data_IF_285724872983
#
_entry.id   IF_285724872983
#
_cell.length_a   1.000
_cell.length_b   1.000
_cell.length_c   1.000
_cell.angle_alpha   90.00
_cell.angle_beta   90.00
_cell.angle_gamma   90.00
#
_symmetry.space_group_name_H-M   'P 1'
#
loop_
_entity.id
_entity.type
_entity.pdbx_description
1 polymer ?
#
# COMPACT_ATOMS: atom_id res chain seq x y z
N UNK A 1 -0.51 11.57 29.87
CA UNK A 1 0.16 12.88 29.23
C UNK A 1 1.77 13.04 29.88
N UNK A 2 2.12 14.24 29.64
CA UNK A 2 3.06 14.68 30.53
C UNK A 2 2.85 15.25 31.82
N UNK A 3 3.72 14.76 32.77
CA UNK A 3 3.70 15.20 34.08
C UNK A 3 4.23 16.50 34.32
N UNK A 4 4.18 17.37 35.63
CA UNK A 4 5.00 18.85 35.60
C UNK A 4 6.17 18.29 35.75
N UNK A 5 6.61 17.13 36.61
CA UNK A 5 7.79 16.11 37.01
C UNK A 5 8.93 16.29 35.68
N UNK A 6 8.08 15.64 34.29
CA UNK A 6 8.78 15.48 32.93
C UNK A 6 9.33 17.10 32.91
N UNK A 7 8.71 17.81 32.72
CA UNK A 7 9.38 19.35 32.17
C UNK A 7 10.66 19.57 32.25
N UNK A 8 11.46 19.13 33.38
CA UNK A 8 12.75 19.27 33.48
C UNK A 8 13.76 18.35 33.38
N UNK A 9 13.50 17.58 32.93
CA UNK A 9 13.83 16.32 32.00
C UNK A 9 14.52 16.60 30.92
N UNK A 10 15.88 15.44 30.56
CA UNK A 10 16.44 15.67 28.89
C UNK A 10 15.36 14.73 28.63
N UNK A 11 15.31 15.24 27.07
CA UNK A 11 14.99 14.14 26.39
C UNK A 11 15.20 13.33 26.10
N UNK A 12 16.84 12.71 26.46
CA UNK A 12 17.07 11.31 26.31
C UNK A 12 16.92 10.81 27.35
N UNK A 13 16.42 10.87 28.56
CA UNK A 13 15.65 10.30 29.38
C UNK A 13 14.26 9.41 28.81
N UNK A 14 13.65 9.78 27.97
CA UNK A 14 12.21 9.51 27.66
C UNK A 14 12.81 8.45 26.61
N UNK A 15 11.41 7.09 26.95
CA UNK A 15 11.56 6.11 25.62
C UNK A 15 11.38 6.75 24.62
N UNK A 16 11.69 5.53 23.65
CA UNK A 16 11.22 5.72 21.90
C UNK A 16 10.11 6.81 21.56
N UNK A 17 8.97 6.19 22.10
CA UNK A 17 7.43 6.59 21.88
C UNK A 17 7.56 7.93 22.45
N UNK A 18 7.79 8.38 23.87
CA UNK A 18 7.69 9.81 24.09
C UNK A 18 8.52 10.74 23.35
N UNK A 19 9.60 10.21 23.28
CA UNK A 19 10.40 11.19 22.06
C UNK A 19 9.66 11.72 20.96
N UNK A 20 9.42 10.60 20.51
CA UNK A 20 8.17 10.74 18.94
C UNK A 20 7.35 11.67 18.78
N UNK A 21 6.79 11.69 20.52
CA UNK A 21 5.64 12.28 20.83
C UNK A 21 5.65 13.53 21.59
N UNK A 22 7.35 13.92 21.75
CA UNK A 22 7.43 15.65 22.10
C UNK A 22 7.90 16.32 20.63
N UNK A 23 8.80 15.08 19.82
CA UNK A 23 8.99 16.30 18.69
C UNK A 23 7.84 16.06 17.15
N UNK A 24 6.47 15.38 17.75
CA UNK A 24 5.30 15.59 17.11
C UNK A 24 5.05 16.73 17.91
N UNK A 25 4.51 17.49 18.88
CA UNK A 25 3.96 18.17 19.44
C UNK A 25 5.16 19.48 18.89
N UNK A 26 6.20 19.71 18.91
CA UNK A 26 7.02 20.42 18.06
C UNK A 26 7.13 20.85 17.00
N UNK A 27 6.52 19.87 15.91
CA UNK A 27 6.41 19.87 15.09
C UNK A 27 4.35 21.36 14.79
N UNK A 28 3.65 19.98 15.18
CA UNK A 28 2.59 20.82 15.63
C UNK A 28 2.09 22.41 15.99
N UNK A 29 2.83 22.56 16.81
CA UNK A 29 3.27 23.85 17.58
C UNK A 29 3.65 24.79 16.52
N UNK A 30 4.55 24.39 15.35
CA UNK A 30 4.56 25.65 14.86
C UNK A 30 3.83 26.06 13.67
N UNK A 31 2.75 25.62 13.37
CA UNK A 31 1.44 25.28 12.65
C UNK A 31 2.05 25.51 11.30
N UNK A 32 2.65 24.80 10.71
CA UNK A 32 3.14 24.61 9.22
C UNK A 32 1.28 24.69 7.94
N UNK A 33 1.98 24.81 7.23
CA UNK A 33 0.70 25.14 5.80
C UNK A 33 0.65 23.99 5.69
N UNK A 34 1.79 22.94 5.46
CA UNK A 34 1.62 21.25 4.82
C UNK A 34 2.65 20.75 5.94
N UNK A 35 2.00 19.53 6.72
CA UNK A 35 2.74 18.42 7.14
C UNK A 35 2.95 17.13 6.06
N UNK A 36 4.17 16.83 6.01
CA UNK A 36 4.58 15.70 6.16
C UNK A 36 5.08 14.74 6.59
N UNK A 37 4.05 13.81 7.09
CA UNK A 37 4.57 12.37 8.32
C UNK A 37 4.62 11.29 7.21
N UNK A 38 5.80 10.66 8.17
CA UNK A 38 5.74 8.98 7.76
C UNK A 38 6.31 8.35 8.87
N UNK A 39 5.15 7.72 8.37
CA UNK A 39 4.39 6.50 9.78
C UNK A 39 4.64 7.17 10.95
N UNK A 40 3.53 8.00 11.28
CA UNK A 40 3.39 9.11 12.22
C UNK A 40 2.65 7.67 13.63
N UNK A 41 1.93 6.66 13.59
CA UNK A 41 1.81 6.12 14.11
C UNK A 41 2.28 5.33 14.74
N UNK A 42 3.62 4.59 14.49
CA UNK A 42 5.03 3.88 14.87
C UNK A 42 4.79 4.13 16.55
N UNK A 43 4.86 3.75 17.14
CA UNK A 43 5.48 3.82 18.67
C UNK A 43 4.26 4.78 19.48
N UNK A 44 3.07 4.86 18.72
CA UNK A 44 2.01 5.66 19.70
C UNK A 44 1.25 4.35 20.20
N UNK A 45 0.58 5.16 21.26
CA UNK A 45 -0.71 3.79 21.66
C UNK A 45 -1.46 4.38 21.32
N UNK A 46 -2.76 3.62 21.48
CA UNK A 46 -4.40 4.11 20.60
C UNK A 46 -4.95 5.48 21.10
N UNK A 47 -4.34 5.85 22.38
CA UNK A 47 -5.13 6.59 23.00
C UNK A 47 -4.37 8.35 22.02
N UNK A 48 -2.98 8.03 21.71
CA UNK A 48 -2.12 8.87 21.13
C UNK A 48 -2.82 9.29 19.68
N UNK A 49 -2.72 7.76 19.07
CA UNK A 49 -3.62 7.77 17.37
C UNK A 49 -4.61 8.76 17.61
N UNK A 50 -5.57 7.95 18.07
CA UNK A 50 -7.10 8.65 17.94
C UNK A 50 -6.97 10.63 18.60
N UNK A 51 -6.29 11.16 19.28
CA UNK A 51 -5.74 12.38 19.36
C UNK A 51 -4.97 12.84 18.35
N UNK A 52 -4.07 12.43 17.44
CA UNK A 52 -3.20 12.72 16.48
C UNK A 52 -4.48 12.85 15.60
N UNK A 53 -5.16 11.83 14.97
CA UNK A 53 -6.74 11.53 14.06
C UNK A 53 -7.03 13.20 14.03
N UNK A 54 -7.27 13.47 15.35
CA UNK A 54 -8.70 14.78 15.94
C UNK A 54 -8.10 15.51 15.86
N UNK A 55 -6.19 15.66 15.92
CA UNK A 55 -5.66 17.11 15.50
C UNK A 55 -5.38 16.93 14.06
N UNK A 56 -4.95 16.62 13.61
CA UNK A 56 -4.95 16.51 11.59
C UNK A 56 -6.32 16.71 11.39
N UNK A 57 -7.29 16.38 11.73
CA UNK A 57 -8.18 16.96 11.18
C UNK A 57 -8.96 17.95 11.55
N UNK A 58 -8.91 18.83 12.42
CA UNK A 58 -9.30 19.82 13.25
C UNK A 58 -8.54 21.03 12.88
N UNK A 59 -6.98 20.91 13.26
CA UNK A 59 -6.05 21.78 13.40
C UNK A 59 -5.13 21.92 11.80
N UNK A 60 -4.94 20.84 11.02
CA UNK A 60 -3.64 20.80 10.38
C UNK A 60 -4.58 21.59 9.04
N UNK A 61 -3.93 22.62 8.06
CA UNK A 61 -4.39 23.04 6.75
C UNK A 61 -4.14 22.15 5.58
N UNK A 62 -3.14 21.61 5.54
CA UNK A 62 -2.80 20.40 4.72
C UNK A 62 -1.92 19.27 5.59
N UNK A 63 -2.22 17.82 4.99
CA UNK A 63 -1.33 17.04 5.53
C UNK A 63 -1.03 15.99 4.50
N UNK A 64 -0.07 15.50 4.14
CA UNK A 64 0.66 14.44 3.46
C UNK A 64 1.29 13.03 4.13
N UNK A 65 0.49 11.94 4.34
CA UNK A 65 0.75 11.02 5.18
C UNK A 65 1.35 9.47 4.68
N UNK A 66 2.15 9.14 4.85
CA UNK A 66 3.00 7.67 4.48
C UNK A 66 3.00 6.79 5.66
N UNK A 67 1.65 5.29 6.18
CA UNK A 67 1.51 4.97 6.77
C UNK A 67 1.08 3.17 6.22
N UNK A 68 0.95 2.55 7.39
CA UNK A 68 0.96 1.16 6.99
C UNK A 68 -0.41 0.73 7.44
N UNK A 69 -0.63 1.64 8.66
CA UNK A 69 -2.32 1.60 9.56
C UNK A 69 -3.23 1.83 8.42
N UNK A 70 -4.21 1.23 7.85
CA UNK A 70 -5.05 1.73 7.08
C UNK A 70 -6.02 2.56 7.69
N UNK A 71 -6.29 2.04 9.05
CA UNK A 71 -7.29 2.69 9.55
C UNK A 71 -7.02 4.17 9.66
N UNK A 72 -6.07 4.50 10.44
CA UNK A 72 -5.76 5.42 10.37
C UNK A 72 -5.17 6.49 9.01
N UNK A 73 -4.76 6.00 7.94
CA UNK A 73 -5.27 6.22 6.95
C UNK A 73 -6.33 6.71 6.03
N UNK A 74 -7.47 6.05 6.41
CA UNK A 74 -8.72 5.75 6.02
C UNK A 74 -9.54 7.21 6.57
N UNK A 75 -9.24 7.16 7.93
CA UNK A 75 -9.92 7.99 8.56
C UNK A 75 -9.64 9.73 8.55
N UNK A 76 -8.62 10.01 8.43
CA UNK A 76 -7.76 10.89 8.00
C UNK A 76 -7.49 11.81 6.74
N UNK A 77 -7.58 10.90 5.87
CA UNK A 77 -7.54 11.06 4.04
C UNK A 77 -8.73 11.28 3.32
N UNK A 78 -8.83 12.57 2.59
CA UNK A 78 -9.43 12.45 1.81
C UNK A 78 -9.62 12.62 0.32
N UNK A 79 -8.07 12.54 0.32
CA UNK A 79 -7.33 12.03 -1.40
C UNK A 79 -6.18 11.13 -0.99
N UNK A 80 -6.08 10.11 -2.11
CA UNK A 80 -5.53 9.31 -2.32
C UNK A 80 -4.32 9.33 -3.62
N UNK A 81 -3.20 9.19 -3.38
CA UNK A 81 -1.89 9.02 -4.39
C UNK A 81 -0.75 7.83 -4.26
N UNK A 82 -1.38 7.08 -5.50
CA UNK A 82 -0.71 5.72 -5.50
C UNK A 82 0.71 6.17 -6.85
N UNK A 83 1.75 5.70 -6.17
CA UNK A 83 2.86 5.86 -6.99
C UNK A 83 3.06 3.96 -7.48
N UNK A 84 2.73 3.97 -8.88
CA UNK A 84 3.19 2.56 -9.42
C UNK A 84 4.06 2.89 -10.83
N UNK A 85 4.86 2.12 -11.15
CA UNK A 85 5.87 1.75 -12.15
C UNK A 85 6.30 3.53 -12.85
N UNK A 86 6.49 4.11 -11.70
CA UNK A 86 6.93 5.41 -12.08
C UNK A 86 5.82 6.25 -12.58
N UNK A 87 4.07 6.21 -12.62
CA UNK A 87 3.22 6.80 -12.86
C UNK A 87 2.35 7.46 -11.29
N UNK A 88 2.21 8.17 -11.39
CA UNK A 88 1.11 8.74 -10.27
C UNK A 88 0.10 8.98 -10.61
N UNK A 89 -1.14 8.15 -9.55
CA UNK A 89 -2.49 8.04 -10.04
C UNK A 89 -3.05 8.60 -8.67
N UNK A 90 -4.27 9.67 -9.37
CA UNK A 90 -4.12 10.53 -7.89
C UNK A 90 -6.18 10.50 -8.03
N UNK A 91 -6.27 9.79 -6.56
CA UNK A 91 -7.82 9.26 -6.28
C UNK A 91 -8.09 10.47 -5.44
N UNK A 92 -8.98 11.19 -6.12
CA UNK A 92 -9.99 11.86 -4.57
C UNK A 92 -10.78 11.42 -4.02
N UNK A 93 -10.30 10.38 -3.43
CA UNK A 93 -11.09 9.55 -2.32
C UNK A 93 -10.02 9.22 -0.95
N UNK A 94 -10.58 8.75 -0.04
CA UNK A 94 -10.28 7.56 1.20
C UNK A 94 -9.68 6.58 0.52
N UNK A 95 -8.91 5.76 1.43
CA UNK A 95 -8.04 4.72 1.39
C UNK A 95 -9.24 3.63 0.68
N UNK A 96 -10.22 3.43 1.52
CA UNK A 96 -11.06 2.42 1.48
C UNK A 96 -11.33 2.81 0.00
N UNK A 97 -12.19 3.46 -0.42
CA UNK A 97 -12.71 3.85 -2.00
C UNK A 97 -11.96 3.54 -2.60
N UNK A 98 -10.39 4.41 -2.76
CA UNK A 98 -9.03 4.26 -3.86
C UNK A 98 -8.83 2.54 -3.72
N UNK A 99 -9.39 1.26 -3.15
CA UNK A 99 -8.70 0.55 -2.71
C UNK A 99 -9.98 -0.36 -3.92
N UNK A 100 -11.03 0.17 -3.99
CA UNK A 100 -12.37 -0.67 -4.74
C UNK A 100 -11.98 0.14 -6.02
N UNK A 101 -11.68 1.68 -6.49
CA UNK A 101 -11.15 1.88 -7.84
C UNK A 101 -9.75 1.51 -8.43
N UNK A 102 -9.12 1.24 -7.87
CA UNK A 102 -7.98 0.67 -7.66
C UNK A 102 -8.09 -0.73 -8.62
N UNK A 103 -9.14 -1.73 -8.20
CA UNK A 103 -9.67 -3.40 -8.19
C UNK A 103 -9.93 -2.86 -9.65
N UNK A 104 -10.76 -2.04 -10.05
CA UNK A 104 -11.93 -1.49 -11.21
C UNK A 104 -10.91 -1.45 -12.37
N UNK A 105 -10.10 -0.39 -11.92
CA UNK A 105 -8.89 -0.26 -12.34
C UNK A 105 -8.18 -1.35 -13.16
N UNK A 106 -7.71 -2.35 -12.34
CA UNK A 106 -7.12 -3.99 -12.90
C UNK A 106 -7.72 -4.44 -13.51
N UNK A 107 -8.46 -4.46 -13.02
CA UNK A 107 -9.45 -5.49 -14.10
C UNK A 107 -9.90 -5.26 -15.14
N UNK A 108 -10.17 -4.13 -15.93
CA UNK A 108 -9.96 -3.45 -16.79
C UNK A 108 -8.34 -3.53 -17.84
N UNK A 109 -7.66 -3.14 -16.69
CA UNK A 109 -6.28 -3.14 -17.28
C UNK A 109 -6.23 -4.79 -17.97
N UNK A 110 -6.21 -5.31 -17.18
CA UNK A 110 -6.03 -7.22 -17.61
C UNK A 110 -6.87 -7.60 -18.61
N UNK A 111 -8.12 -7.52 -18.74
CA UNK A 111 -9.41 -7.24 -20.05
C UNK A 111 -9.05 -7.00 -20.83
N UNK A 112 -8.17 -5.60 -21.02
CA UNK A 112 -7.81 -4.47 -22.18
C UNK A 112 -6.30 -6.05 -22.59
N UNK A 113 -5.69 -5.78 -21.90
CA UNK A 113 -4.37 -6.96 -22.35
C UNK A 113 -4.56 -8.34 -22.33
N UNK A 114 -6.17 -8.91 -22.25
CA UNK A 114 -6.39 -10.45 -22.66
C UNK A 114 -6.57 -10.57 -24.12
N UNK A 115 -7.32 -8.94 -24.01
CA UNK A 115 -8.03 -8.55 -25.73
C UNK A 115 -6.68 -8.23 -26.65
N UNK A 116 -5.95 -7.60 -25.81
CA UNK A 116 -4.59 -7.26 -27.11
C UNK A 116 -3.86 -8.53 -27.21
N UNK A 117 -3.66 -9.35 -26.80
CA UNK A 117 -3.01 -10.69 -26.75
C UNK A 117 -3.85 -11.34 -27.30
N UNK A 118 -5.08 -11.88 -27.50
CA UNK A 118 -5.65 -12.11 -28.02
C UNK A 118 -6.08 -11.82 -29.97
N UNK A 119 -5.95 -10.55 -30.07
CA UNK A 119 -5.90 -10.01 -30.99
C UNK A 119 -4.61 -10.29 -32.06
N UNK A 120 -3.15 -9.69 -30.78
CA UNK A 120 -1.71 -10.27 -31.39
C UNK A 120 -1.86 -11.66 -31.38
N UNK A 121 -2.13 -12.52 -30.93
CA UNK A 121 -2.73 -14.14 -31.57
C UNK A 121 -3.23 -14.24 -33.16
N UNK A 122 -4.45 -13.70 -32.91
CA UNK A 122 -5.07 -13.93 -34.68
C UNK A 122 -4.42 -13.38 -35.17
N UNK A 123 -3.90 -12.13 -35.14
CA UNK A 123 -3.18 -11.68 -36.11
C UNK A 123 -1.75 -12.45 -36.71
N UNK A 124 -0.85 -13.12 -35.71
CA UNK A 124 0.47 -13.61 -36.00
C UNK A 124 -0.25 -14.77 -36.68
N UNK A 125 -1.71 -15.71 -36.47
CA UNK A 125 -2.02 -16.69 -37.40
C UNK A 125 -2.17 -16.53 -38.54
N UNK A 126 -3.02 -15.16 -38.59
CA UNK A 126 -3.45 -15.28 -39.95
C UNK A 126 -1.99 -14.74 -40.61
N UNK A 127 -1.19 -14.15 -40.18
CA UNK A 127 0.51 -13.76 -41.23
C UNK A 127 0.63 -15.02 -41.42
N UNK A 128 1.05 -16.11 -40.47
CA UNK A 128 1.70 -17.19 -40.99
C UNK A 128 0.85 -18.17 -41.80
N UNK A 129 -0.43 -17.78 -41.83
CA UNK A 129 -1.35 -18.78 -42.58
C UNK A 129 -1.10 -18.70 -44.29
N UNK A 130 -1.20 -17.20 -44.50
CA UNK A 130 -1.39 -16.60 -45.30
C UNK A 130 -0.11 -15.84 -46.25
N UNK A 131 1.30 -16.77 -45.78
CA UNK A 131 2.67 -16.31 -45.98
C UNK A 131 3.33 -16.64 -47.40
N UNK A 132 3.46 -16.16 -48.12
CA UNK A 132 3.67 -16.38 -49.30
C UNK A 132 2.59 -16.76 -50.24
N UNK A 133 1.48 -16.54 -50.27
CA UNK A 133 0.22 -16.34 -50.98
C UNK A 133 0.22 -14.87 -51.80
N UNK A 134 -0.04 -14.72 -52.94
CA UNK A 134 0.98 -13.19 -54.04
C UNK A 134 -0.31 -12.58 -53.44
N UNK A 135 -1.78 -13.15 -53.47
CA UNK A 135 -2.71 -12.51 -53.53
C UNK A 135 -3.50 -11.81 -51.94
N UNK A 136 -2.26 -12.31 -51.45
CA UNK A 136 -2.65 -12.14 -49.80
C UNK A 136 -1.59 -10.82 -49.07
N UNK A 137 -0.83 -10.80 -50.32
CA UNK A 137 0.52 -9.88 -49.83
C UNK A 137 0.40 -8.67 -49.08
N UNK A 138 -0.11 -7.98 -49.91
CA UNK A 138 -0.34 -6.28 -48.98
C UNK A 138 -1.00 -6.63 -47.76
N UNK A 139 -1.87 -7.27 -47.74
CA UNK A 139 -3.16 -7.72 -46.40
C UNK A 139 -2.07 -8.04 -44.98
N UNK A 140 -1.11 -9.33 -45.92
CA UNK A 140 -0.05 -9.76 -44.78
C UNK A 140 1.29 -8.65 -44.34
N UNK A 141 1.15 -8.14 -44.99
CA UNK A 141 2.55 -6.35 -44.88
C UNK A 141 1.43 -5.82 -43.68
N UNK A 142 0.35 -5.51 -43.91
CA UNK A 142 -0.25 -4.35 -43.56
C UNK A 142 -0.28 -5.06 -41.94
N UNK A 143 -1.01 -6.11 -42.07
CA UNK A 143 -0.77 -6.54 -40.57
C UNK A 143 0.28 -7.01 -40.05
N UNK A 144 1.93 -6.73 -40.63
CA UNK A 144 3.17 -6.62 -39.57
C UNK A 144 3.73 -5.41 -39.27
N UNK A 145 2.83 -4.60 -40.20
CA UNK A 145 3.52 -3.22 -39.93
C UNK A 145 2.29 -2.58 -38.12
N UNK A 146 1.59 -3.26 -38.46
CA UNK A 146 0.06 -3.32 -37.56
C UNK A 146 0.98 -3.43 -36.17
N UNK A 147 1.44 -4.63 -36.28
CA UNK A 147 1.85 -5.14 -34.63
C UNK A 147 3.08 -4.78 -34.27
N UNK A 148 4.39 -4.01 -35.43
CA UNK A 148 5.31 -3.28 -35.16
C UNK A 148 5.19 -2.17 -34.78
N UNK A 149 3.98 -1.36 -34.75
CA UNK A 149 3.42 -0.26 -34.30
C UNK A 149 2.50 -0.14 -32.85
N UNK A 150 2.56 -1.62 -32.58
CA UNK A 150 1.28 -1.66 -31.53
C UNK A 150 2.33 -1.67 -30.07
N UNK A 151 1.66 -0.81 -29.27
CA UNK A 151 2.10 -0.51 -27.79
C UNK A 151 1.48 -1.42 -27.22
N UNK A 152 2.20 -2.30 -26.32
CA UNK A 152 2.00 -3.34 -25.57
C UNK A 152 1.63 -2.40 -24.23
N UNK A 153 0.18 -2.99 -23.78
CA UNK A 153 -0.56 -2.66 -22.87
C UNK A 153 0.30 -3.69 -21.45
N UNK A 154 0.92 -2.93 -20.41
CA UNK A 154 1.07 -3.49 -19.67
C UNK A 154 0.05 -3.54 -18.74
N UNK A 155 0.19 -4.51 -17.78
CA UNK A 155 -0.64 -5.02 -16.75
C UNK A 155 0.24 -4.45 -15.08
N UNK A 156 -0.34 -3.99 -14.17
CA UNK A 156 0.41 -4.07 -13.22
C UNK A 156 -0.15 -5.38 -12.13
N UNK A 157 1.03 -6.09 -12.17
CA UNK A 157 1.36 -6.99 -11.17
C UNK A 157 0.77 -7.24 -9.60
N UNK A 158 0.32 -7.90 -8.76
CA UNK A 158 0.00 -8.29 -7.99
C UNK A 158 1.32 -8.47 -7.49
N UNK A 159 1.99 -7.73 -6.30
CA UNK A 159 2.83 -8.57 -5.55
C UNK A 159 2.23 -9.66 -4.90
N UNK A 160 2.17 -10.86 -5.52
CA UNK A 160 1.71 -11.90 -4.69
C UNK A 160 2.53 -13.14 -4.18
N UNK A 161 4.08 -12.08 -3.86
CA UNK A 161 4.95 -13.01 -3.04
C UNK A 161 4.30 -13.09 -1.51
N UNK A 162 3.26 -13.90 -1.54
CA UNK A 162 2.90 -14.97 -0.61
C UNK A 162 3.85 -15.71 -0.44
N UNK A 163 4.41 -15.46 1.05
CA UNK A 163 5.63 -16.26 2.46
C UNK A 163 4.85 -17.42 2.30
N UNK A 164 5.54 -18.92 1.32
CA UNK A 164 4.73 -20.09 1.47
C UNK A 164 5.60 -20.72 3.09
N UNK A 165 5.70 -20.13 3.56
CA UNK A 165 6.10 -20.73 4.90
C UNK A 165 5.21 -21.94 5.59
N UNK A 166 6.46 -22.97 5.12
CA UNK A 166 5.55 -24.18 5.98
C UNK A 166 6.86 -24.55 7.29
N UNK A 167 5.80 -24.41 8.61
CA UNK A 167 6.64 -24.74 9.71
C UNK A 167 6.42 -26.20 9.88
N UNK A 168 7.70 -26.84 10.23
CA UNK A 168 8.37 -27.84 10.22
C UNK A 168 7.17 -28.80 11.29
N UNK A 169 6.39 -29.83 11.43
CA UNK A 169 5.75 -30.56 12.61
C UNK A 169 6.41 -29.87 13.66
N UNK A 170 5.50 -29.45 14.34
CA UNK A 170 6.35 -29.19 16.23
C UNK A 170 6.56 -30.72 16.15
N UNK A 171 7.89 -31.22 17.47
CA UNK A 171 8.21 -32.22 17.86
C UNK A 171 6.47 -32.19 19.01
N UNK A 172 6.09 -33.81 19.08
CA UNK A 172 4.85 -34.32 20.06
C UNK A 172 4.85 -33.77 21.22
N UNK A 173 4.32 -32.76 21.67
CA UNK A 173 4.29 -32.76 23.73
C UNK A 173 4.01 -33.84 24.31
N UNK A 174 4.62 -33.38 25.27
CA UNK A 174 4.66 -34.84 26.14
C UNK A 174 2.99 -34.67 26.94
N UNK A 175 1.91 -36.22 27.66
CA UNK A 175 1.06 -35.84 27.74
C UNK A 175 0.30 -34.52 28.48
N UNK A 176 1.25 -34.12 29.16
CA UNK A 176 1.16 -32.88 30.13
C UNK A 176 1.93 -31.91 29.82
N UNK A 177 1.52 -31.01 28.57
CA UNK A 177 2.45 -29.85 28.21
C UNK A 177 2.82 -29.00 29.09
N UNK A 178 1.72 -28.77 30.27
CA UNK A 178 2.12 -27.78 31.45
C UNK A 178 2.20 -28.70 32.61
N UNK A 179 3.03 -28.74 33.68
CA UNK A 179 2.56 -28.77 35.27
C UNK A 179 2.98 -28.02 35.93
N UNK A 180 1.99 -27.65 36.70
CA UNK A 180 2.01 -26.57 37.66
C UNK A 180 2.34 -27.13 39.14
N UNK A 181 3.53 -26.13 39.89
CA UNK A 181 2.72 -27.04 41.32
C UNK A 181 2.87 -25.35 42.31
N UNK A 182 1.74 -25.47 43.33
CA UNK A 182 1.53 -24.08 44.02
C UNK A 182 1.45 -23.09 43.11
N UNK A 183 0.72 -23.16 42.01
CA UNK A 183 0.19 -21.96 41.69
C UNK A 183 -0.37 -21.02 42.67
N UNK A 184 0.16 -19.85 42.97
CA UNK A 184 -0.50 -18.61 43.62
C UNK A 184 -0.62 -17.29 43.16
N UNK A 185 -1.61 -16.53 42.89
CA UNK A 185 -1.83 -15.17 42.89
C UNK A 185 -2.24 -14.47 43.71
N UNK A 186 -1.32 -13.59 44.10
CA UNK A 186 -1.65 -12.47 45.20
C UNK A 186 -1.95 -11.38 44.49
N UNK A 187 -3.43 -10.26 44.51
CA UNK A 187 -3.69 -8.85 44.83
C UNK A 187 -3.36 -7.85 45.06
#
# INVERSE_FOLDING_TARGET
GFERSDFTRQTSEFSGGWRMRIELAKLLLQKPDLLLLDEPTNHLDIESIEWLEDFLMNNAKAVMVISHDKAFVDHITTRTIEIARGRIYDYKVNYSHYLELRRERREQQQAAYDNQQKMIAETREFIERFKGTYSKTNQVQSRVRMLEKLELIEVDEEDRSALNLRFPPAPRSGSYPVITSELGKAY
#
